data_IF_432958970890
#
_entry.id   IF_432958970890
#
_cell.length_a   1.000
_cell.length_b   1.000
_cell.length_c   1.000
_cell.angle_alpha   90.00
_cell.angle_beta   90.00
_cell.angle_gamma   90.00
#
_symmetry.space_group_name_H-M   'P 1'
#
loop_
_entity.id
_entity.type
_entity.pdbx_description
1 polymer ?
#
# COMPACT_ATOMS: atom_id res chain seq x y z
N UNK A 1 -21.65 13.79 9.00
CA UNK A 1 -21.60 12.47 9.32
C UNK A 1 -19.88 12.70 8.96
N UNK A 2 -19.07 12.54 9.95
CA UNK A 2 -17.69 13.07 9.99
C UNK A 2 -16.74 12.15 9.24
N UNK A 3 -16.34 12.32 8.04
CA UNK A 3 -15.04 11.99 7.60
C UNK A 3 -14.07 11.95 8.54
N UNK A 4 -14.00 10.45 8.75
CA UNK A 4 -12.67 10.51 9.70
C UNK A 4 -11.72 10.02 8.45
N UNK A 5 -10.95 11.39 7.63
CA UNK A 5 -9.67 11.38 7.24
C UNK A 5 -8.59 10.50 7.81
N UNK A 6 -8.42 9.47 7.92
CA UNK A 6 -7.17 8.74 8.75
C UNK A 6 -6.14 9.23 8.07
N UNK A 7 -5.56 10.54 8.85
CA UNK A 7 -4.41 11.32 8.48
C UNK A 7 -3.27 10.08 9.25
N UNK A 8 -2.64 8.95 8.06
CA UNK A 8 -1.36 8.73 7.99
C UNK A 8 -0.74 9.42 8.01
N UNK A 9 0.14 10.09 9.71
CA UNK A 9 0.95 10.61 9.54
C UNK A 9 2.41 10.17 9.60
N UNK A 10 2.97 9.55 7.97
CA UNK A 10 4.58 9.26 8.32
C UNK A 10 5.29 10.57 8.85
N UNK A 11 5.97 10.80 10.53
CA UNK A 11 7.12 11.00 11.21
C UNK A 11 8.22 10.03 10.86
N UNK A 12 8.99 10.61 9.75
CA UNK A 12 10.49 10.22 9.71
C UNK A 12 11.10 11.54 10.98
N UNK A 13 11.32 10.43 12.29
CA UNK A 13 12.24 11.31 13.44
C UNK A 13 13.45 11.26 12.76
N UNK A 14 13.96 12.25 12.73
CA UNK A 14 15.96 11.84 13.02
C UNK A 14 16.63 12.55 14.03
N UNK A 15 16.56 11.58 14.69
CA UNK A 15 17.84 11.29 16.11
C UNK A 15 19.11 11.05 15.47
N UNK A 16 19.86 11.70 16.13
CA UNK A 16 21.32 11.57 15.70
C UNK A 16 22.31 10.41 16.49
N UNK A 17 22.86 9.37 15.16
CA UNK A 17 23.48 8.35 15.11
C UNK A 17 22.84 7.01 16.01
N UNK A 18 22.61 5.99 14.78
CA UNK A 18 22.42 4.32 15.31
C UNK A 18 20.98 3.87 15.69
N UNK A 19 20.27 3.88 14.68
CA UNK A 19 19.36 2.88 15.12
C UNK A 19 18.05 2.54 13.97
N UNK A 20 17.99 0.91 14.11
CA UNK A 20 16.91 0.82 12.81
C UNK A 20 15.59 0.80 13.14
N UNK A 21 15.02 0.73 11.76
CA UNK A 21 13.48 1.61 11.83
C UNK A 21 12.80 1.17 12.86
N UNK A 22 12.13 1.79 13.58
CA UNK A 22 11.32 2.25 14.84
C UNK A 22 9.67 2.75 14.25
N UNK A 23 9.20 1.78 14.68
CA UNK A 23 7.80 1.71 13.97
C UNK A 23 7.28 2.37 15.67
N UNK A 24 7.06 3.89 15.69
CA UNK A 24 7.07 4.49 17.12
C UNK A 24 5.14 4.10 17.62
N UNK A 25 4.16 3.96 17.11
CA UNK A 25 2.94 3.61 17.59
C UNK A 25 1.95 3.21 16.07
N UNK A 26 0.71 2.71 16.18
CA UNK A 26 0.05 1.96 15.37
C UNK A 26 -0.36 3.13 14.15
N UNK A 27 0.16 3.80 13.20
CA UNK A 27 0.15 4.44 12.35
C UNK A 27 1.06 5.39 11.91
N UNK A 28 1.96 4.97 12.53
CA UNK A 28 3.47 5.92 11.70
C UNK A 28 4.75 4.87 11.70
N UNK A 29 5.59 5.00 9.86
CA UNK A 29 6.19 4.38 9.60
C UNK A 29 7.51 5.60 9.33
N UNK A 30 8.52 5.25 10.56
CA UNK A 30 9.71 6.17 10.75
C UNK A 30 10.65 5.67 9.67
N UNK A 31 10.96 6.39 8.83
CA UNK A 31 12.36 6.44 8.21
C UNK A 31 13.62 7.21 8.49
N UNK A 32 14.74 6.60 8.54
CA UNK A 32 15.97 7.61 8.54
C UNK A 32 16.61 8.08 7.74
N UNK A 33 16.50 9.34 7.04
CA UNK A 33 17.58 9.58 5.53
C UNK A 33 19.06 10.28 6.12
N UNK A 34 19.14 10.33 7.02
CA UNK A 34 19.99 11.26 7.88
C UNK A 34 21.97 10.92 7.27
N UNK A 35 22.01 9.38 6.95
CA UNK A 35 22.84 8.56 6.22
C UNK A 35 23.25 8.97 4.77
N UNK A 36 22.07 9.41 4.12
CA UNK A 36 22.06 9.80 2.82
C UNK A 36 22.95 11.46 2.26
N UNK A 37 23.86 11.22 1.65
CA UNK A 37 24.24 12.49 0.70
C UNK A 37 23.66 12.85 -0.52
N UNK A 38 22.74 11.93 -0.96
CA UNK A 38 21.68 12.27 -1.85
C UNK A 38 20.94 10.91 -2.18
N UNK A 39 19.94 10.87 -2.17
CA UNK A 39 18.70 9.93 -2.45
C UNK A 39 17.57 10.31 -3.33
N UNK A 40 16.98 8.94 -3.32
CA UNK A 40 15.57 9.25 -4.37
C UNK A 40 14.89 8.05 -3.35
N UNK A 41 13.60 8.72 -3.53
CA UNK A 41 12.24 8.37 -2.94
C UNK A 41 11.27 7.81 -3.68
N UNK A 42 11.10 6.18 -4.12
CA UNK A 42 10.16 6.13 -5.07
C UNK A 42 8.81 5.03 -4.59
N UNK A 43 7.70 5.31 -4.82
CA UNK A 43 6.47 4.76 -4.34
C UNK A 43 5.71 3.90 -5.25
N UNK A 44 5.20 2.74 -5.26
CA UNK A 44 4.29 1.85 -6.21
C UNK A 44 3.49 1.41 -5.15
N UNK A 45 2.52 1.18 -5.83
CA UNK A 45 1.09 -0.04 -5.01
C UNK A 45 0.87 -1.09 -5.71
N UNK A 46 0.72 -1.80 -4.75
CA UNK A 46 0.52 -3.38 -4.97
C UNK A 46 -0.65 -3.69 -4.82
N UNK A 47 -2.02 -3.39 -5.47
CA UNK A 47 -3.51 -3.72 -5.27
C UNK A 47 -3.65 -4.92 -5.24
N UNK A 48 -5.28 -5.31 -4.51
CA UNK A 48 -5.60 -6.61 -4.59
C UNK A 48 -6.88 -6.14 -4.49
N UNK A 49 -8.03 -7.84 -4.87
CA UNK A 49 -9.06 -7.72 -5.05
C UNK A 49 -9.55 -7.71 -3.24
N UNK A 50 -10.66 -7.45 -3.05
CA UNK A 50 -11.87 -7.57 -1.28
C UNK A 50 -12.69 -8.35 -1.78
N UNK A 51 -13.61 -9.01 -1.27
CA UNK A 51 -14.90 -9.56 -1.61
C UNK A 51 -15.79 -8.77 0.09
N UNK A 52 -16.73 -7.58 -0.12
CA UNK A 52 -17.29 -7.36 0.57
C UNK A 52 -18.52 -7.72 0.78
N UNK A 53 -19.18 -7.63 2.35
CA UNK A 53 -20.61 -7.90 2.72
C UNK A 53 -20.62 -6.49 3.50
N UNK A 54 -22.18 -6.48 3.81
CA UNK A 54 -22.48 -5.61 5.23
C UNK A 54 -21.46 -6.78 6.96
N UNK A 55 -20.63 -5.78 7.14
CA UNK A 55 -20.05 -6.83 8.46
C UNK A 55 -18.69 -6.83 7.77
N UNK A 56 -18.47 -8.35 7.52
CA UNK A 56 -17.41 -8.89 7.30
C UNK A 56 -16.76 -9.00 6.00
N UNK A 57 -15.67 -8.75 5.65
CA UNK A 57 -14.57 -8.92 4.31
C UNK A 57 -13.56 -9.53 4.60
N UNK A 58 -13.14 -10.47 3.24
CA UNK A 58 -12.38 -11.22 2.78
C UNK A 58 -11.37 -10.45 1.74
N UNK A 59 -10.51 -10.25 2.02
CA UNK A 59 -9.03 -9.36 1.26
C UNK A 59 -8.45 -10.93 0.51
N UNK A 60 -8.04 -10.51 -0.44
CA UNK A 60 -7.99 -11.47 -1.51
C UNK A 60 -5.84 -11.14 -1.57
N UNK A 61 -5.44 -11.53 -0.25
CA UNK A 61 -3.97 -11.06 -0.29
C UNK A 61 -2.95 -12.07 -0.85
N UNK A 62 -3.60 -12.98 -1.19
CA UNK A 62 -2.55 -14.47 -1.95
C UNK A 62 -3.07 -14.77 -2.88
N UNK A 63 -3.58 -13.63 -3.91
CA UNK A 63 -4.05 -13.79 -5.09
C UNK A 63 -3.13 -13.24 -6.15
N UNK A 64 -4.47 -12.75 -7.27
CA UNK A 64 -4.03 -11.81 -8.29
C UNK A 64 -3.47 -10.35 -7.64
N UNK A 65 -2.82 -9.94 -7.97
CA UNK A 65 -2.06 -8.60 -7.87
C UNK A 65 -2.33 -8.03 -9.09
N UNK A 66 -2.16 -5.71 -9.02
CA UNK A 66 -1.72 -5.12 -10.15
C UNK A 66 -0.75 -4.47 -9.34
N UNK A 67 0.18 -3.88 -9.84
CA UNK A 67 1.11 -3.01 -9.39
C UNK A 67 1.08 -1.97 -10.78
N UNK A 68 1.14 -0.78 -9.50
CA UNK A 68 1.58 0.38 -10.40
C UNK A 68 2.76 0.72 -11.16
N UNK A 69 2.71 1.71 -11.60
CA UNK A 69 4.52 2.27 -11.97
C UNK A 69 5.12 2.78 -10.82
N UNK A 70 6.45 2.87 -10.89
CA UNK A 70 7.46 3.52 -9.56
C UNK A 70 6.73 5.33 -9.94
N UNK A 71 6.55 5.88 -8.45
CA UNK A 71 5.93 7.12 -8.78
C UNK A 71 7.23 8.09 -7.38
N UNK A 72 7.87 9.23 -8.32
CA UNK A 72 9.33 9.61 -7.44
C UNK A 72 8.53 10.59 -6.74
N UNK A 73 8.98 10.25 -5.19
CA UNK A 73 8.18 11.57 -4.18
C UNK A 73 9.48 11.72 -3.30
N UNK A 74 10.77 11.89 -3.99
CA UNK A 74 11.83 12.52 -3.14
C UNK A 74 11.33 13.96 -2.83
N UNK A 75 10.53 14.46 -3.52
CA UNK A 75 10.71 16.28 -3.68
C UNK A 75 9.04 16.45 -2.37
N UNK A 76 8.80 15.50 -1.74
CA UNK A 76 7.62 15.60 -0.79
C UNK A 76 8.03 15.08 0.64
N UNK A 77 9.91 14.67 0.71
CA UNK A 77 10.65 14.84 1.73
C UNK A 77 10.74 16.04 2.41
N UNK A 78 9.90 16.28 3.50
CA UNK A 78 9.88 17.63 4.25
C UNK A 78 11.67 17.55 5.30
N UNK A 79 12.55 18.82 5.07
CA UNK A 79 13.43 19.23 5.69
C UNK A 79 14.26 18.34 7.17
N UNK A 80 12.76 17.97 7.86
CA UNK A 80 13.03 17.65 9.09
C UNK A 80 13.48 15.76 8.80
N UNK A 81 13.05 15.35 7.58
CA UNK A 81 12.81 13.93 7.05
C UNK A 81 11.53 13.65 6.85
N UNK A 82 10.33 14.15 7.19
CA UNK A 82 9.16 13.53 7.59
C UNK A 82 8.46 13.50 5.92
N UNK A 83 7.11 12.77 5.72
CA UNK A 83 6.60 12.73 4.58
C UNK A 83 5.25 12.44 4.68
N UNK A 84 4.81 13.62 4.30
CA UNK A 84 2.88 12.79 4.34
C UNK A 84 2.90 11.81 2.93
N UNK A 85 1.89 11.08 2.85
CA UNK A 85 1.74 9.96 2.24
C UNK A 85 0.58 10.99 0.87
N UNK A 86 1.78 11.04 -0.49
CA UNK A 86 0.79 11.52 -1.84
C UNK A 86 -0.90 11.17 -1.92
N UNK A 87 -1.58 11.62 -2.08
CA UNK A 87 -2.70 11.42 -3.21
C UNK A 87 -2.12 10.65 -4.90
N UNK A 88 -2.09 9.57 -4.64
CA UNK A 88 -1.71 8.64 -5.67
C UNK A 88 -2.36 9.14 -7.06
N UNK A 89 -1.83 8.77 -8.10
CA UNK A 89 -2.77 8.47 -8.98
C UNK A 89 -3.88 7.26 -9.01
N UNK A 90 -5.06 7.32 -9.66
CA UNK A 90 -6.36 6.70 -9.69
C UNK A 90 -6.07 5.62 -10.85
N UNK A 91 -4.98 5.99 -11.44
CA UNK A 91 -4.46 4.74 -12.00
C UNK A 91 -3.04 3.84 -10.84
N UNK A 92 -2.74 4.25 -9.99
CA UNK A 92 -2.28 3.60 -8.74
C UNK A 92 -2.60 3.16 -8.18
N UNK A 93 -4.40 3.18 -7.64
CA UNK A 93 -4.66 2.84 -6.53
C UNK A 93 -5.92 1.78 -7.27
N UNK A 94 -6.01 1.65 -8.38
CA UNK A 94 -6.91 0.69 -8.98
C UNK A 94 -6.26 -0.25 -10.07
N UNK A 95 -5.14 -0.07 -10.48
CA UNK A 95 -4.53 -0.99 -11.51
C UNK A 95 -4.73 -2.73 -10.79
N UNK A 96 -5.76 -3.08 -11.73
CA UNK A 96 -5.61 -4.88 -11.47
C UNK A 96 -5.75 -5.58 -12.93
N UNK A 97 -5.17 -6.94 -12.74
CA UNK A 97 -5.37 -7.83 -13.91
C UNK A 97 -6.62 -8.02 -14.34
N UNK A 98 -7.13 -8.39 -15.60
CA UNK A 98 -8.59 -8.41 -15.73
C UNK A 98 -8.49 -9.96 -15.56
N UNK A 99 -9.64 -10.37 -15.19
CA UNK A 99 -10.48 -11.43 -14.74
C UNK A 99 -11.57 -11.80 -14.71
N UNK A 100 -12.49 -13.13 -15.20
CA UNK A 100 -13.08 -13.30 -15.31
C UNK A 100 -13.67 -13.69 -14.32
N UNK A 101 -15.30 -13.77 -14.41
CA UNK A 101 -16.33 -13.75 -13.44
C UNK A 101 -16.63 -14.98 -12.59
N UNK A 102 -16.05 -16.18 -13.22
CA UNK A 102 -15.61 -17.43 -12.88
C UNK A 102 -14.12 -17.19 -12.03
N UNK A 103 -13.20 -16.72 -12.31
CA UNK A 103 -12.30 -16.50 -11.82
C UNK A 103 -12.22 -16.04 -10.47
N UNK A 104 -12.90 -15.00 -10.72
CA UNK A 104 -13.29 -14.17 -9.36
C UNK A 104 -14.31 -15.30 -8.63
N UNK A 105 -15.26 -15.88 -8.55
CA UNK A 105 -16.09 -16.41 -8.03
C UNK A 105 -14.91 -17.83 -7.32
N UNK A 106 -14.30 -18.62 -7.91
CA UNK A 106 -13.46 -19.48 -7.35
C UNK A 106 -12.69 -18.87 -6.68
N UNK A 107 -11.99 -17.92 -6.48
CA UNK A 107 -10.66 -17.16 -5.95
C UNK A 107 -11.69 -17.11 -4.47
N UNK A 108 -12.86 -16.59 -4.36
CA UNK A 108 -13.40 -16.80 -3.21
C UNK A 108 -13.83 -17.84 -2.46
N UNK A 109 -13.97 -19.01 -3.36
CA UNK A 109 -14.30 -20.12 -2.51
C UNK A 109 -13.11 -20.70 -1.79
N UNK A 110 -11.86 -20.48 -2.72
CA UNK A 110 -10.15 -20.77 -2.88
C UNK A 110 -10.06 -20.27 -1.15
N UNK A 111 -10.32 -19.01 -0.85
CA UNK A 111 -9.45 -18.20 -0.30
C UNK A 111 -10.55 -17.20 1.23
N UNK A 112 -11.63 -17.67 0.61
CA UNK A 112 -12.51 -17.25 1.59
C UNK A 112 -13.04 -18.06 2.78
N UNK A 113 -12.66 -18.95 2.75
CA UNK A 113 -13.57 -20.33 3.52
C UNK A 113 -14.91 -20.40 3.24
N UNK A 114 -15.78 -20.45 3.90
CA UNK A 114 -17.57 -20.20 3.87
C UNK A 114 -17.94 -19.06 3.53
N UNK A 115 -17.17 -17.79 3.61
CA UNK A 115 -17.62 -16.64 2.97
C UNK A 115 -18.45 -16.52 1.41
N UNK A 116 -19.43 -16.28 0.85
CA UNK A 116 -20.10 -16.21 -0.02
C UNK A 116 -20.96 -14.79 0.06
N UNK A 117 -21.02 -13.60 -0.30
CA UNK A 117 -21.44 -12.77 -0.19
C UNK A 117 -23.09 -13.01 -0.88
N UNK A 118 -24.09 -12.24 -0.98
CA UNK A 118 -25.29 -11.82 -1.79
C UNK A 118 -24.52 -11.36 -2.75
N UNK A 119 -25.39 -11.82 -4.40
CA UNK A 119 -24.69 -11.17 -5.69
C UNK A 119 -23.46 -11.59 -5.93
N UNK A 120 -22.96 -12.62 -5.42
CA UNK A 120 -21.37 -12.55 -6.20
C UNK A 120 -21.50 -13.37 -7.36
N UNK A 121 -22.60 -13.94 -7.89
CA UNK A 121 -23.11 -14.59 -8.80
C UNK A 121 -23.36 -13.76 -10.13
N UNK A 122 -23.81 -12.29 -9.93
CA UNK A 122 -24.37 -11.56 -10.89
C UNK A 122 -22.64 -10.49 -10.85
N UNK A 123 -21.71 -10.24 -10.26
CA UNK A 123 -20.84 -9.26 -10.26
C UNK A 123 -19.97 -9.75 -11.74
N UNK A 124 -19.83 -8.69 -12.35
CA UNK A 124 -19.06 -8.86 -13.55
C UNK A 124 -17.30 -8.56 -13.77
N UNK A 125 -16.80 -7.60 -12.70
CA UNK A 125 -16.05 -6.95 -12.76
C UNK A 125 -15.43 -7.13 -11.11
N UNK A 126 -13.81 -7.11 -10.64
CA UNK A 126 -13.51 -6.98 -9.73
C UNK A 126 -13.60 -5.63 -8.64
N UNK A 127 -13.88 -4.46 -9.66
CA UNK A 127 -14.51 -2.88 -9.63
C UNK A 127 -15.98 -2.78 -9.16
N UNK A 128 -17.04 -3.76 -8.92
CA UNK A 128 -17.91 -3.89 -8.41
C UNK A 128 -18.61 -4.71 -7.69
N UNK A 129 -19.29 -4.12 -6.69
CA UNK A 129 -20.12 -4.54 -5.25
C UNK A 129 -20.70 -6.08 -5.71
N UNK A 130 -20.57 -7.24 -5.35
CA UNK A 130 -19.52 -7.32 -4.40
C UNK A 130 -18.30 -6.88 -3.56
N UNK A 131 -17.32 -6.76 -4.96
CA UNK A 131 -15.83 -6.63 -5.02
C UNK A 131 -15.47 -5.52 -4.85
N UNK A 132 -14.42 -5.33 -4.89
CA UNK A 132 -13.64 -3.77 -5.24
C UNK A 132 -12.18 -4.34 -5.02
N UNK A 133 -11.34 -3.19 -5.67
CA UNK A 133 -10.26 -3.24 -6.06
C UNK A 133 -9.60 -2.03 -5.34
N UNK A 134 -7.85 -2.38 -4.37
CA UNK A 134 -8.04 -1.13 -3.61
C UNK A 134 -6.21 -1.17 -3.86
N UNK A 135 -5.35 -0.65 -3.25
CA UNK A 135 -3.48 -0.94 -2.42
C UNK A 135 -4.14 -1.93 -1.31
N UNK A 136 -3.28 -3.44 -1.42
CA UNK A 136 -3.07 -3.81 -0.17
C UNK A 136 -2.41 -3.48 0.45
N UNK A 137 -0.88 -3.01 -0.60
CA UNK A 137 0.06 -2.87 -0.43
C UNK A 137 1.02 -1.50 -0.62
N UNK A 138 1.78 -0.65 0.00
CA UNK A 138 2.44 0.78 -0.39
C UNK A 138 3.97 0.01 -0.10
N UNK A 139 4.77 0.03 -1.88
CA UNK A 139 6.01 -0.49 -1.54
C UNK A 139 6.92 0.67 -2.33
N UNK A 140 8.00 1.03 -0.85
CA UNK A 140 8.32 2.00 -0.93
C UNK A 140 10.21 1.83 -0.97
N UNK A 141 10.69 2.47 -2.20
CA UNK A 141 12.23 2.28 -2.71
C UNK A 141 12.99 3.59 -2.26
N UNK A 142 13.71 3.36 -1.67
CA UNK A 142 15.05 4.19 -1.04
C UNK A 142 16.59 4.03 -1.21
N UNK A 143 16.58 5.10 -2.60
CA UNK A 143 17.86 4.86 -3.00
C UNK A 143 19.17 5.92 -3.41
N UNK A 144 19.91 5.73 -2.95
CA UNK A 144 21.17 6.43 -2.66
C UNK A 144 22.59 5.97 -2.55
N UNK A 145 23.49 7.34 -2.45
CA UNK A 145 24.76 7.57 -1.73
C UNK A 145 24.94 8.01 -0.59
N UNK A 146 25.36 6.97 0.75
CA UNK A 146 25.82 6.80 1.88
C UNK A 146 26.51 8.20 2.26
N UNK A 147 26.46 8.70 3.18
CA UNK A 147 28.11 9.77 3.76
C UNK A 147 29.26 9.32 3.39
N UNK A 148 29.74 7.44 3.52
CA UNK A 148 30.64 7.24 3.72
C UNK A 148 30.96 6.26 2.23
N UNK A 149 30.39 7.13 0.78
CA UNK A 149 30.47 7.09 -0.31
C UNK A 149 29.78 5.82 -1.04
N UNK A 150 29.16 5.20 -0.25
CA UNK A 150 28.49 3.60 -0.40
C UNK A 150 27.64 3.94 -0.93
N UNK A 151 26.75 3.00 -2.38
CA UNK A 151 26.03 2.49 -2.65
C UNK A 151 24.87 1.64 -1.76
N UNK A 152 23.58 2.79 -1.83
CA UNK A 152 22.19 1.98 -0.87
C UNK A 152 20.81 1.96 -1.52
N UNK A 153 20.17 0.85 -1.42
CA UNK A 153 19.00 0.51 -1.81
C UNK A 153 18.01 -0.18 -0.57
N UNK A 154 17.21 0.36 -0.53
CA UNK A 154 16.51 -0.02 0.91
C UNK A 154 15.01 -0.29 0.28
N UNK A 155 14.25 -1.43 0.31
CA UNK A 155 12.99 -1.65 -0.28
C UNK A 155 11.99 -1.77 1.08
N UNK A 156 10.90 -1.09 1.51
CA UNK A 156 9.87 -1.63 2.89
C UNK A 156 8.10 -1.27 1.75
N UNK A 157 7.73 -2.59 2.99
CA UNK A 157 6.72 -3.08 2.57
C UNK A 157 5.84 -2.46 3.76
N UNK A 158 4.78 -1.47 3.39
CA UNK A 158 3.60 -0.82 4.07
C UNK A 158 2.49 -1.76 3.47
N UNK A 159 1.95 -2.60 4.56
CA UNK A 159 0.76 -3.38 3.97
C UNK A 159 -1.03 -2.49 4.84
N UNK A 160 -1.93 -2.93 4.00
CA UNK A 160 -2.94 -1.70 4.12
C UNK A 160 -4.06 -3.00 4.50
N UNK A 161 -5.24 -2.51 5.33
CA UNK A 161 -5.76 -3.34 5.17
C UNK A 161 -7.04 -2.43 4.50
N UNK A 162 -7.77 -3.59 3.39
CA UNK A 162 -9.07 -3.85 2.27
C UNK A 162 -10.31 -3.83 2.99
N UNK A 163 -11.41 -3.43 2.47
CA UNK A 163 -12.40 -3.41 3.14
C UNK A 163 -12.97 -2.19 4.03
N UNK A 164 -13.11 -1.51 3.90
CA UNK A 164 -14.09 -0.51 5.25
C UNK A 164 -12.46 0.61 5.23
#
# INVERSE_FOLDING_TARGET
MHLIAAYLTARLLCPPADTIIHIPDPGEVGMYCLQYDTFRLEVQTETSMTVMAEGPHCDLRNWKHGYSQLFDITYMVQPNGSLEMPDLPKAALDVFPAVSQKEMQDAVRQYCDDFWPPGIEKSKTPHTYPFGVSPSRYIFKLSGTLKNGQQQTIIFLMQVDMGC
#
